data_IF_321275051431
#
_entry.id   IF_321275051431
#
_cell.length_a   1.000
_cell.length_b   1.000
_cell.length_c   1.000
_cell.angle_alpha   90.00
_cell.angle_beta   90.00
_cell.angle_gamma   90.00
#
_symmetry.space_group_name_H-M   'P 1'
#
loop_
_entity.id
_entity.type
_entity.pdbx_description
1 polymer ?
#
# COMPACT_ATOMS: atom_id res chain seq x y z
N UNK A 1 -17.03 -10.81 10.45
CA UNK A 1 -16.43 -9.92 9.60
C UNK A 1 -16.85 -10.71 8.09
N UNK A 2 -17.68 -10.38 7.14
CA UNK A 2 -17.49 -10.91 5.78
C UNK A 2 -18.15 -12.16 5.66
N UNK A 3 -18.59 -13.16 6.79
CA UNK A 3 -19.09 -14.22 6.27
C UNK A 3 -19.95 -14.51 5.04
N UNK A 4 -20.81 -13.14 5.10
CA UNK A 4 -21.93 -12.54 3.98
C UNK A 4 -21.50 -11.66 3.16
N UNK A 5 -21.72 -11.69 1.79
CA UNK A 5 -21.66 -10.52 1.36
C UNK A 5 -23.44 -9.90 0.91
N UNK A 6 -23.51 -8.70 0.45
CA UNK A 6 -24.53 -8.30 -0.02
C UNK A 6 -24.00 -8.55 -1.71
N UNK A 7 -25.48 -8.61 -2.30
CA UNK A 7 -25.04 -8.83 -3.66
C UNK A 7 -24.31 -7.65 -4.46
N UNK A 8 -23.29 -7.79 -5.11
CA UNK A 8 -22.30 -6.66 -5.83
C UNK A 8 -23.07 -5.45 -6.60
N UNK A 9 -22.81 -4.44 -5.94
CA UNK A 9 -23.23 -3.52 -6.10
C UNK A 9 -22.64 -2.59 -7.14
N UNK A 10 -22.76 -2.11 -9.08
CA UNK A 10 -21.89 -1.54 -9.48
C UNK A 10 -21.99 -0.34 -8.81
N UNK A 11 -20.58 0.70 -8.98
CA UNK A 11 -20.34 1.99 -8.02
C UNK A 11 -20.57 3.25 -9.12
N UNK A 12 -20.18 3.11 -10.43
CA UNK A 12 -20.68 3.58 -11.81
C UNK A 12 -21.83 3.31 -12.62
N UNK A 13 -22.41 4.11 -12.89
CA UNK A 13 -23.63 4.65 -13.56
C UNK A 13 -22.65 4.20 -15.49
N UNK A 14 -22.11 5.22 -15.83
CA UNK A 14 -21.30 4.63 -16.90
C UNK A 14 -19.87 4.15 -16.68
N UNK A 15 -19.60 2.79 -17.50
CA UNK A 15 -18.05 2.22 -17.58
C UNK A 15 -17.26 3.10 -18.25
N UNK A 16 -16.01 3.13 -17.54
CA UNK A 16 -14.71 3.64 -17.97
C UNK A 16 -14.15 2.69 -18.94
N UNK A 17 -13.25 2.96 -19.87
CA UNK A 17 -12.88 1.83 -20.85
C UNK A 17 -12.06 0.75 -20.44
N UNK A 18 -11.54 1.56 -19.40
CA UNK A 18 -10.51 0.28 -18.36
C UNK A 18 -10.46 0.63 -17.07
N UNK A 19 -9.93 -0.04 -16.12
CA UNK A 19 -9.87 0.12 -14.87
C UNK A 19 -8.32 -1.02 -14.66
N UNK A 20 -7.73 -0.81 -14.50
CA UNK A 20 -6.20 -1.54 -13.59
C UNK A 20 -6.48 -2.22 -12.47
N UNK A 21 -6.80 -3.79 -12.82
CA UNK A 21 -6.54 -4.75 -11.68
C UNK A 21 -5.26 -5.96 -11.47
N UNK A 22 -4.49 -5.32 -11.54
CA UNK A 22 -2.89 -6.13 -11.97
C UNK A 22 -2.07 -6.08 -10.80
N UNK A 23 -2.16 -6.69 -9.94
CA UNK A 23 -0.59 -6.98 -8.84
C UNK A 23 -1.30 -5.91 -7.60
N UNK A 24 -0.42 -4.84 -7.57
CA UNK A 24 -0.31 -3.37 -6.61
C UNK A 24 -1.07 -2.43 -6.74
N UNK A 25 -1.29 -2.50 -8.51
CA UNK A 25 -2.02 -1.50 -9.04
C UNK A 25 -3.54 -1.26 -9.12
N UNK A 26 -4.21 -2.71 -8.20
CA UNK A 26 -5.50 -2.80 -8.00
C UNK A 26 -6.22 -1.46 -7.01
N UNK A 27 -7.51 -1.38 -7.23
CA UNK A 27 -8.18 -0.53 -6.91
C UNK A 27 -8.09 -0.12 -5.64
N UNK A 28 -8.19 0.79 -4.33
CA UNK A 28 -8.24 1.54 -3.13
C UNK A 28 -9.77 1.63 -2.49
N UNK A 29 -9.84 1.18 -1.35
CA UNK A 29 -10.69 1.34 -0.58
C UNK A 29 -10.62 2.40 1.12
N UNK A 30 -11.02 3.59 0.87
CA UNK A 30 -11.01 4.08 2.22
C UNK A 30 -12.27 4.60 2.75
N UNK A 31 -12.85 5.03 3.95
CA UNK A 31 -13.61 4.81 4.59
C UNK A 31 -13.61 6.42 5.39
N UNK A 32 -14.46 7.30 5.37
CA UNK A 32 -14.65 8.36 6.40
C UNK A 32 -15.23 8.41 7.56
N UNK A 33 -15.22 9.19 8.48
CA UNK A 33 -15.62 9.15 9.91
C UNK A 33 -17.46 8.74 9.99
N UNK A 34 -17.77 9.37 8.83
CA UNK A 34 -19.79 9.17 8.42
C UNK A 34 -20.26 8.42 7.26
N UNK A 35 -19.90 7.57 7.59
CA UNK A 35 -19.96 6.25 6.38
C UNK A 35 -19.68 6.63 4.68
N UNK A 36 -19.02 7.80 4.78
CA UNK A 36 -18.13 7.72 3.45
C UNK A 36 -17.41 6.66 2.71
N UNK A 37 -17.56 6.32 1.59
CA UNK A 37 -16.90 5.24 0.91
C UNK A 37 -16.44 5.79 0.06
N UNK A 38 -14.38 5.70 -0.33
CA UNK A 38 -13.58 6.39 -1.53
C UNK A 38 -13.07 5.19 -2.27
N UNK A 39 -13.27 5.45 -3.09
CA UNK A 39 -12.61 4.05 -4.29
C UNK A 39 -11.53 5.23 -5.03
N UNK A 40 -10.04 5.02 -4.81
CA UNK A 40 -9.61 5.27 -6.35
C UNK A 40 -8.95 4.43 -6.66
N UNK A 41 -8.66 4.33 -8.06
CA UNK A 41 -8.30 3.39 -8.82
C UNK A 41 -7.52 4.33 -10.07
N UNK A 42 -6.34 3.06 -11.25
CA UNK A 42 -5.92 3.66 -12.10
C UNK A 42 -6.57 3.75 -13.39
N UNK A 43 -6.86 4.14 -14.22
CA UNK A 43 -7.45 4.23 -15.57
C UNK A 43 -6.03 4.18 -16.76
N UNK A 44 -5.88 3.54 -17.38
CA UNK A 44 -5.15 2.86 -18.63
C UNK A 44 -5.56 3.89 -19.61
N UNK A 45 -4.52 4.61 -19.99
CA UNK A 45 -4.53 5.64 -21.67
C UNK A 45 -4.19 4.74 -22.59
N UNK A 46 -4.00 5.42 -23.92
CA UNK A 46 -3.81 4.86 -25.03
C UNK A 46 -2.41 4.18 -25.09
N UNK A 47 -1.84 5.09 -24.31
CA UNK A 47 0.01 5.00 -24.59
C UNK A 47 0.11 3.78 -23.61
N UNK A 48 1.06 2.80 -23.59
CA UNK A 48 1.56 1.76 -22.91
C UNK A 48 2.42 2.31 -21.17
N UNK A 49 1.89 1.78 -20.18
CA UNK A 49 2.49 2.24 -19.30
C UNK A 49 1.76 3.65 -18.44
N UNK A 50 0.93 4.55 -19.75
CA UNK A 50 0.48 5.72 -19.50
C UNK A 50 -1.24 5.77 -18.34
N UNK A 51 -1.57 6.53 -17.38
CA UNK A 51 -2.83 6.24 -17.31
C UNK A 51 -3.16 7.60 -16.07
N UNK A 52 -4.23 7.67 -15.95
CA UNK A 52 -4.83 8.72 -15.25
C UNK A 52 -5.58 7.66 -13.36
N UNK A 53 -5.09 8.41 -12.42
CA UNK A 53 -5.26 8.30 -11.19
C UNK A 53 -7.27 8.98 -10.83
N UNK A 54 -7.80 7.73 -10.93
CA UNK A 54 -9.69 8.20 -10.88
C UNK A 54 -9.94 8.16 -9.24
N UNK A 55 -11.09 8.93 -9.02
CA UNK A 55 -11.68 8.68 -7.69
C UNK A 55 -12.87 9.21 -7.62
N UNK A 56 -13.87 8.01 -6.99
CA UNK A 56 -15.21 8.53 -6.53
C UNK A 56 -15.40 8.40 -5.52
N UNK A 57 -16.60 8.87 -5.04
CA UNK A 57 -16.86 8.92 -3.52
C UNK A 57 -18.71 8.18 -3.14
N UNK A 58 -18.87 8.17 -2.28
CA UNK A 58 -20.09 8.04 -1.62
C UNK A 58 -20.29 8.86 -0.55
N UNK A 59 -21.18 9.44 -0.31
CA UNK A 59 -21.65 10.14 0.78
C UNK A 59 -22.79 9.60 1.33
N UNK A 60 -23.34 9.12 0.99
CA UNK A 60 -24.39 8.34 1.32
C UNK A 60 -24.54 7.24 1.85
N UNK A 61 -23.51 6.23 2.66
CA UNK A 61 -23.42 4.93 2.73
C UNK A 61 -23.25 3.98 1.68
N UNK A 62 -23.01 4.60 0.37
CA UNK A 62 -22.98 3.71 -0.61
C UNK A 62 -24.07 3.59 -1.36
N UNK A 63 -25.06 3.91 -0.79
CA UNK A 63 -26.44 4.37 -2.16
C UNK A 63 -26.29 4.51 -3.26
N UNK A 64 -25.21 5.90 -3.55
CA UNK A 64 -25.36 6.30 -5.12
C UNK A 64 -23.59 6.80 -4.55
N UNK A 65 -23.01 6.76 -5.63
CA UNK A 65 -21.38 7.65 -5.98
C UNK A 65 -21.41 8.22 -6.69
N UNK A 66 -20.23 9.67 -6.54
CA UNK A 66 -19.87 10.75 -7.72
C UNK A 66 -19.66 10.15 -8.87
N UNK A 67 -19.87 10.97 -10.06
CA UNK A 67 -18.83 11.13 -11.36
C UNK A 67 -17.55 10.90 -11.08
N UNK A 68 -17.07 10.12 -11.67
CA UNK A 68 -15.54 10.28 -11.23
C UNK A 68 -14.51 11.09 -11.63
N UNK A 69 -13.75 11.42 -11.07
CA UNK A 69 -12.57 13.04 -11.25
C UNK A 69 -10.97 12.35 -11.30
N UNK A 70 -10.39 13.37 -11.87
CA UNK A 70 -8.99 12.66 -11.85
C UNK A 70 -8.09 13.93 -10.75
N UNK A 71 -7.43 12.83 -10.10
CA UNK A 71 -6.86 13.42 -8.91
C UNK A 71 -5.26 14.04 -9.14
N UNK A 72 -4.62 14.15 -10.06
CA UNK A 72 -3.44 14.43 -10.05
C UNK A 72 -4.11 15.71 -11.07
N UNK A 73 -3.16 16.64 -10.95
CA UNK A 73 -3.36 18.31 -11.45
C UNK A 73 -2.45 17.71 -13.00
N UNK A 74 -1.49 17.02 -13.29
CA UNK A 74 -0.68 16.85 -14.29
C UNK A 74 -1.37 16.10 -15.03
N UNK A 75 -1.70 16.68 -16.79
CA UNK A 75 -2.42 15.83 -17.48
C UNK A 75 -1.64 15.46 -19.37
N UNK A 76 -0.07 15.57 -18.82
CA UNK A 76 0.63 14.51 -19.63
C UNK A 76 -0.09 13.00 -20.00
N UNK A 77 0.27 12.61 -20.98
CA UNK A 77 -0.16 10.98 -21.57
C UNK A 77 1.04 10.49 -20.77
N UNK A 78 1.72 10.00 -19.44
CA UNK A 78 2.62 9.51 -19.11
C UNK A 78 2.04 8.96 -18.00
N UNK A 79 3.08 8.00 -17.10
CA UNK A 79 2.71 6.95 -16.09
C UNK A 79 2.33 8.11 -15.07
N UNK A 80 1.42 8.06 -14.38
CA UNK A 80 0.20 8.32 -13.02
C UNK A 80 -0.33 6.95 -12.49
N UNK A 81 0.68 5.88 -11.86
CA UNK A 81 -0.16 4.35 -11.53
C UNK A 81 0.62 3.88 -10.55
N UNK A 82 -0.10 2.72 -9.47
CA UNK A 82 0.15 2.26 -8.72
C UNK A 82 -0.46 2.74 -7.69
N UNK A 83 -1.06 3.78 -7.29
CA UNK A 83 -1.95 4.63 -6.19
C UNK A 83 -2.05 3.90 -5.38
N UNK A 84 -1.54 4.93 -3.83
CA UNK A 84 -2.48 4.17 -2.83
C UNK A 84 -3.12 5.53 -2.21
N UNK A 85 -3.99 5.41 -1.29
CA UNK A 85 -5.13 5.74 -0.59
C UNK A 85 -5.27 6.06 0.85
N UNK A 86 -4.86 7.20 2.10
CA UNK A 86 -5.64 7.10 3.50
C UNK A 86 -6.49 8.29 3.41
N UNK A 87 -7.13 7.76 4.67
CA UNK A 87 -8.09 9.00 5.60
C UNK A 87 -7.67 9.14 6.51
N UNK A 88 -7.14 10.79 7.08
CA UNK A 88 -6.53 10.46 8.67
C UNK A 88 -7.94 11.04 9.17
N UNK A 89 -7.55 11.53 10.64
CA UNK A 89 -8.25 11.44 12.00
C UNK A 89 -9.57 12.64 11.43
N UNK A 90 -8.80 13.61 10.89
CA UNK A 90 -9.51 15.25 10.24
C UNK A 90 -10.28 15.19 9.51
N UNK A 91 -10.52 13.73 8.57
CA UNK A 91 -11.32 13.25 7.31
C UNK A 91 -10.60 13.62 6.31
N UNK A 92 -9.33 13.85 6.15
CA UNK A 92 -8.61 14.44 5.04
C UNK A 92 -7.96 13.44 4.28
N UNK A 93 -8.36 13.15 2.93
CA UNK A 93 -7.85 12.28 1.92
C UNK A 93 -6.67 12.26 1.18
N UNK A 94 -5.62 11.48 1.15
CA UNK A 94 -4.45 11.46 0.99
C UNK A 94 -4.22 10.26 -0.21
N UNK A 95 -4.00 10.74 -1.27
CA UNK A 95 -3.63 9.70 -2.55
C UNK A 95 -2.29 9.95 -3.10
N UNK A 96 -1.38 9.27 -3.03
CA UNK A 96 -0.27 9.41 -3.43
C UNK A 96 -0.07 7.77 -4.92
N UNK A 97 0.70 8.44 -5.75
CA UNK A 97 0.90 7.91 -6.18
C UNK A 97 2.24 7.73 -7.28
N UNK A 98 2.75 6.64 -8.25
CA UNK A 98 4.00 7.02 -8.98
C UNK A 98 3.58 7.58 -10.19
N UNK A 99 4.62 8.76 -10.48
CA UNK A 99 4.50 9.61 -11.68
C UNK A 99 6.08 9.99 -12.43
N UNK A 100 6.08 9.60 -13.91
CA UNK A 100 6.87 9.95 -14.57
C UNK A 100 7.48 10.83 -14.96
N UNK A 101 7.07 11.91 -14.32
CA UNK A 101 7.02 13.89 -15.08
C UNK A 101 8.09 13.85 -15.02
N UNK A 102 8.74 13.62 -13.64
CA UNK A 102 10.38 14.14 -13.95
C UNK A 102 11.29 12.83 -14.88
N UNK A 103 10.99 12.14 -14.90
CA UNK A 103 11.83 11.26 -16.44
C UNK A 103 11.68 11.29 -17.18
N UNK A 104 10.24 11.69 -17.55
CA UNK A 104 10.34 12.42 -19.01
C UNK A 104 11.26 13.68 -19.14
N UNK A 105 10.64 14.93 -18.17
CA UNK A 105 11.80 15.69 -18.58
C UNK A 105 13.15 16.15 -18.59
N UNK A 106 13.36 14.89 -17.58
CA UNK A 106 14.99 14.23 -17.84
C UNK A 106 15.57 13.82 -18.99
N UNK A 107 14.85 13.26 -19.56
CA UNK A 107 14.94 12.51 -20.83
C UNK A 107 14.88 13.55 -21.91
N UNK A 108 14.39 14.73 -21.86
CA UNK A 108 14.04 15.76 -23.15
C UNK A 108 15.63 16.72 -22.46
N UNK A 109 15.99 16.67 -21.51
CA UNK A 109 17.19 17.55 -21.24
C UNK A 109 18.28 16.60 -21.51
N UNK A 110 18.51 15.49 -21.76
CA UNK A 110 19.38 14.42 -21.95
C UNK A 110 20.40 14.12 -20.53
N UNK A 111 19.27 14.13 -19.82
CA UNK A 111 19.69 13.69 -18.12
C UNK A 111 19.55 12.35 -17.54
N UNK A 112 20.41 12.00 -16.81
CA UNK A 112 19.78 10.53 -16.11
C UNK A 112 18.91 10.60 -15.08
N UNK A 113 18.20 9.25 -15.10
CA UNK A 113 16.98 9.93 -14.25
C UNK A 113 16.57 8.61 -13.69
N UNK A 114 16.94 7.88 -12.74
CA UNK A 114 16.55 6.60 -11.87
C UNK A 114 15.32 6.74 -11.45
N UNK A 115 14.51 5.79 -12.06
CA UNK A 115 13.31 5.35 -11.74
C UNK A 115 12.18 6.36 -11.86
N UNK A 116 11.04 6.50 -10.81
CA UNK A 116 9.53 7.74 -11.21
C UNK A 116 10.13 8.38 -9.92
N UNK A 117 9.45 9.38 -10.00
CA UNK A 117 9.26 10.15 -8.68
C UNK A 117 7.81 9.78 -8.04
N UNK A 118 7.97 9.91 -6.86
CA UNK A 118 5.83 9.81 -5.91
C UNK A 118 5.70 11.35 -5.68
N UNK A 119 4.18 11.70 -6.08
CA UNK A 119 3.80 12.51 -5.59
C UNK A 119 2.11 12.14 -4.94
N UNK A 120 1.66 13.50 -4.73
CA UNK A 120 0.24 13.04 -3.48
C UNK A 120 -0.32 14.19 -3.70
N UNK A 121 -1.64 14.44 -3.83
CA UNK A 121 -2.68 14.92 -3.38
C UNK A 121 -3.84 14.71 -2.38
N UNK A 122 -4.02 16.07 -1.84
CA UNK A 122 -5.23 16.01 -0.60
C UNK A 122 -6.63 16.50 -0.77
N UNK A 123 -7.38 15.87 -0.31
CA UNK A 123 -9.00 16.48 -0.10
C UNK A 123 -9.27 16.82 1.34
N UNK A 124 -9.82 17.92 1.06
CA UNK A 124 -10.09 18.19 2.74
C UNK A 124 -12.09 18.17 2.55
N UNK A 125 -12.33 18.47 1.30
CA UNK A 125 -13.86 18.59 1.17
C UNK A 125 -14.69 17.19 1.18
N UNK A 126 -14.10 15.73 1.36
CA UNK A 126 -14.98 14.63 1.48
C UNK A 126 -14.59 14.48 0.34
N UNK A 127 -13.65 14.45 -0.87
CA UNK A 127 -12.91 13.70 -2.10
C UNK A 127 -13.91 14.46 -3.12
N UNK A 128 -14.07 15.99 -3.11
CA UNK A 128 -14.87 16.56 -3.76
C UNK A 128 -13.62 17.07 -4.47
N UNK A 129 -12.89 18.03 -4.17
CA UNK A 129 -11.82 18.21 -5.06
C UNK A 129 -10.64 17.59 -4.60
N UNK A 130 -9.51 17.77 -4.96
CA UNK A 130 -8.05 17.36 -4.96
C UNK A 130 -7.35 18.73 -4.94
N UNK A 131 -6.71 18.79 -3.83
CA UNK A 131 -5.11 19.70 -4.49
C UNK A 131 -3.92 19.13 -4.13
N UNK A 132 -2.55 19.82 -4.82
CA UNK A 132 -1.60 19.10 -4.82
C UNK A 132 -1.27 19.16 -6.18
N UNK A 133 -0.68 17.57 -6.28
CA UNK A 133 0.65 17.89 -6.78
C UNK A 133 1.76 17.97 -6.28
N UNK A 134 1.92 17.80 -5.07
CA UNK A 134 2.80 17.90 -4.13
C UNK A 134 4.38 16.77 -4.19
N UNK A 135 5.17 17.22 -4.62
CA UNK A 135 6.18 15.96 -5.07
C UNK A 135 6.35 15.05 -3.64
N UNK A 136 6.85 13.86 -3.74
CA UNK A 136 7.15 13.67 -2.29
C UNK A 136 9.02 12.99 -2.65
N UNK A 137 9.51 12.52 -3.57
CA UNK A 137 10.35 12.38 -3.70
C UNK A 137 11.03 12.18 -5.33
N UNK A 138 11.93 12.28 -5.64
CA UNK A 138 12.61 11.80 -6.70
C UNK A 138 13.08 10.15 -6.61
N UNK A 139 13.38 9.14 -7.35
CA UNK A 139 13.76 8.23 -7.33
C UNK A 139 13.50 7.05 -6.68
N UNK A 140 12.29 6.94 -7.01
CA UNK A 140 11.22 5.57 -6.61
C UNK A 140 11.50 4.37 -7.27
N UNK A 141 11.18 3.26 -6.72
CA UNK A 141 11.05 2.01 -7.62
C UNK A 141 9.56 2.48 -8.67
N UNK A 142 9.40 1.92 -9.34
CA UNK A 142 8.29 2.34 -10.94
C UNK A 142 7.40 1.46 -10.67
N UNK A 143 7.29 0.64 -9.89
CA UNK A 143 5.73 -0.42 -9.73
C UNK A 143 5.65 -0.82 -8.10
N UNK A 144 6.35 -0.65 -7.07
CA UNK A 144 6.14 -1.58 -5.93
C UNK A 144 5.27 -0.09 -5.29
N UNK A 145 4.42 -0.92 -4.36
CA UNK A 145 3.16 -0.62 -3.48
C UNK A 145 4.16 0.87 -3.09
N UNK A 146 3.18 1.49 -2.26
CA UNK A 146 3.36 2.42 -1.30
C UNK A 146 2.58 2.30 -0.13
N UNK A 147 2.81 1.92 0.70
CA UNK A 147 2.57 1.77 2.24
C UNK A 147 2.25 3.30 2.71
N UNK A 148 0.65 3.39 2.94
CA UNK A 148 0.37 4.44 3.73
C UNK A 148 -0.25 4.04 5.54
N UNK A 149 0.18 4.87 6.42
CA UNK A 149 -0.56 4.32 7.68
C UNK A 149 -0.58 6.06 8.08
N UNK A 150 -1.56 5.85 9.32
CA UNK A 150 -1.38 6.92 10.32
C UNK A 150 -0.98 6.59 11.09
N UNK A 151 -0.11 7.53 12.03
CA UNK A 151 0.43 7.49 13.51
C UNK A 151 -0.60 7.68 14.29
N UNK A 152 -0.30 7.17 15.65
CA UNK A 152 -1.03 7.53 16.64
C UNK A 152 -1.88 9.06 16.82
N UNK A 153 -1.07 10.60 16.44
CA UNK A 153 -1.38 11.39 16.25
C UNK A 153 -2.08 11.48 15.01
N UNK A 154 -2.54 10.64 14.23
CA UNK A 154 -3.30 10.71 13.49
C UNK A 154 -2.74 11.24 12.04
N UNK A 155 -1.57 11.42 11.63
CA UNK A 155 -0.44 11.97 10.70
C UNK A 155 -0.63 10.67 9.67
N UNK A 156 -0.08 11.19 8.10
CA UNK A 156 -0.43 9.84 7.39
C UNK A 156 1.11 9.58 7.35
N UNK A 157 1.80 8.70 7.20
CA UNK A 157 3.35 8.32 6.98
C UNK A 157 3.50 7.30 5.70
N UNK A 158 3.97 7.67 4.41
CA UNK A 158 4.34 6.81 3.44
C UNK A 158 5.70 6.32 3.64
N UNK A 159 5.37 4.69 3.25
CA UNK A 159 7.02 4.49 3.14
C UNK A 159 6.90 3.38 1.12
N UNK A 160 8.15 3.73 1.23
CA UNK A 160 8.20 2.96 -0.44
C UNK A 160 9.61 2.63 -0.51
N UNK A 161 10.04 1.67 -1.54
CA UNK A 161 11.34 1.14 -2.11
C UNK A 161 11.72 2.59 -2.91
N UNK A 162 12.98 3.13 -2.72
CA UNK A 162 13.21 4.20 -3.24
C UNK A 162 14.90 3.70 -3.67
N UNK A 163 15.64 4.42 -4.55
CA UNK A 163 16.80 4.31 -5.31
C UNK A 163 17.78 5.45 -4.72
N UNK A 164 18.33 4.96 -3.50
CA UNK A 164 19.22 6.16 -3.19
C UNK A 164 20.42 5.63 -3.70
N UNK A 165 21.28 7.01 -3.57
CA UNK A 165 22.77 7.00 -4.78
C UNK A 165 23.90 6.10 -3.99
N UNK A 166 24.32 5.59 -4.81
CA UNK A 166 24.54 5.23 -6.24
C UNK A 166 23.55 4.53 -7.00
N UNK A 167 23.02 2.95 -5.87
CA UNK A 167 22.01 2.43 -6.91
C UNK A 167 21.37 1.50 -5.45
N UNK A 168 21.21 1.88 -4.20
CA UNK A 168 20.93 1.39 -3.27
C UNK A 168 19.80 1.28 -3.56
N UNK A 169 18.51 0.14 -3.00
CA UNK A 169 17.05 -0.08 -3.42
C UNK A 169 16.79 -0.52 -2.14
N UNK A 170 16.46 0.56 -1.06
CA UNK A 170 16.27 0.19 0.05
C UNK A 170 14.63 1.12 0.20
N UNK A 171 14.17 1.24 1.23
CA UNK A 171 12.78 1.57 2.10
C UNK A 171 13.14 3.03 2.42
N UNK A 172 11.93 4.25 1.75
CA UNK A 172 12.55 5.44 2.32
C UNK A 172 10.71 5.78 3.18
N UNK A 173 10.77 6.34 4.14
CA UNK A 173 9.65 6.70 4.78
C UNK A 173 9.46 8.49 4.80
N UNK A 174 8.39 8.97 5.13
CA UNK A 174 8.25 10.38 5.08
C UNK A 174 6.40 10.49 5.31
N UNK A 175 6.52 11.50 6.88
CA UNK A 175 5.27 11.71 7.25
C UNK A 175 4.74 12.67 5.69
N UNK A 176 3.30 12.61 5.24
CA UNK A 176 2.79 13.96 4.79
C UNK A 176 2.35 14.79 5.51
N UNK A 177 1.54 15.77 4.36
CA UNK A 177 1.26 16.91 5.15
C UNK A 177 0.28 17.30 4.39
N UNK A 178 -0.75 18.44 4.97
CA UNK A 178 -2.12 18.98 4.26
C UNK A 178 -1.38 19.74 2.90
N UNK A 179 -0.83 20.44 3.57
CA UNK A 179 -0.15 21.41 2.38
C UNK A 179 1.12 21.34 1.24
N UNK A 180 1.63 20.55 1.58
CA UNK A 180 2.98 19.89 0.70
C UNK A 180 4.31 19.81 1.37
N UNK A 181 4.09 20.98 2.29
CA UNK A 181 5.49 20.90 3.22
C UNK A 181 5.89 19.52 3.82
N UNK A 182 6.70 18.81 3.28
CA UNK A 182 7.50 17.48 3.78
C UNK A 182 8.67 17.84 4.64
N UNK A 183 8.74 17.19 5.56
CA UNK A 183 9.63 16.87 6.72
C UNK A 183 10.96 16.44 5.30
N UNK A 184 12.51 16.10 5.81
CA UNK A 184 13.08 15.43 5.52
C UNK A 184 12.98 13.87 5.09
N UNK A 185 13.69 13.38 4.37
CA UNK A 185 13.17 12.10 3.78
C UNK A 185 14.18 10.89 4.73
N UNK A 186 13.63 9.99 5.64
CA UNK A 186 13.85 8.94 6.36
C UNK A 186 14.20 7.52 5.48
N UNK A 187 15.47 7.17 5.81
CA UNK A 187 15.87 5.77 5.33
C UNK A 187 14.94 4.36 6.42
N UNK A 188 14.73 3.97 5.77
CA UNK A 188 13.55 2.94 6.63
C UNK A 188 14.35 1.40 6.71
N UNK A 189 15.17 1.46 5.68
CA UNK A 189 15.22 0.10 5.78
C UNK A 189 16.84 0.33 5.30
N UNK A 190 17.92 -0.68 5.74
CA UNK A 190 19.34 -0.74 5.52
C UNK A 190 20.19 -1.45 4.79
N UNK A 191 19.62 -2.58 4.29
CA UNK A 191 20.64 -3.66 3.55
C UNK A 191 21.54 -3.32 2.37
N UNK A 192 21.08 -2.59 2.56
CA UNK A 192 21.85 -1.80 0.96
C UNK A 192 21.66 -2.70 -0.60
N UNK A 193 20.69 -2.96 -0.99
CA UNK A 193 20.29 -3.67 -2.43
C UNK A 193 20.45 -3.29 -3.38
N UNK A 194 21.80 -3.49 -4.36
CA UNK A 194 21.83 -3.41 -5.66
C UNK A 194 22.01 -3.83 -6.52
N UNK A 195 20.66 -4.79 -6.38
CA UNK A 195 20.79 -5.59 -7.81
C UNK A 195 19.04 -4.89 -8.65
N UNK A 196 19.43 -4.60 -9.91
CA UNK A 196 18.36 -4.14 -11.27
C UNK A 196 17.47 -5.45 -11.42
N UNK A 197 17.14 -5.78 -10.10
CA UNK A 197 15.73 -6.26 -10.46
C UNK A 197 14.70 -6.15 -9.91
N UNK A 198 13.95 -5.87 -10.14
CA UNK A 198 12.31 -5.52 -9.32
C UNK A 198 11.42 -6.63 -9.30
N UNK A 199 11.19 -7.21 -8.31
CA UNK A 199 10.58 -8.35 -7.63
C UNK A 199 8.50 -8.00 -7.73
N UNK A 200 8.86 -6.70 -7.77
CA UNK A 200 7.34 -5.78 -7.74
C UNK A 200 6.68 -6.29 -6.25
N UNK A 201 7.78 -6.20 -5.11
CA UNK A 201 6.74 -6.43 -3.74
C UNK A 201 6.89 -5.31 -2.87
N UNK A 202 6.21 -4.22 -2.87
CA UNK A 202 6.10 -3.39 -2.44
C UNK A 202 5.95 -3.67 -0.30
N UNK A 203 6.33 -2.36 0.40
CA UNK A 203 6.46 -2.65 1.75
C UNK A 203 4.86 -2.79 2.39
N UNK A 204 4.67 -3.05 3.89
CA UNK A 204 3.36 -2.41 4.52
C UNK A 204 4.00 -1.78 5.55
N UNK A 205 3.34 -1.36 6.37
CA UNK A 205 3.39 -0.62 7.63
C UNK A 205 2.02 -0.05 8.66
N UNK A 206 2.36 -0.24 9.69
CA UNK A 206 0.98 -0.10 10.77
C UNK A 206 1.58 0.74 11.76
N UNK A 207 1.06 1.11 12.40
CA UNK A 207 1.27 1.99 13.89
C UNK A 207 0.71 1.03 15.06
N UNK A 208 1.40 0.68 16.37
CA UNK A 208 0.21 0.74 17.43
C UNK A 208 0.03 1.83 18.30
N UNK A 209 -0.16 2.11 19.06
CA UNK A 209 -0.87 2.90 20.05
C UNK A 209 0.09 4.07 20.65
N UNK A 210 1.28 2.99 21.18
CA UNK A 210 2.59 3.69 21.69
C UNK A 210 3.27 4.19 20.82
N UNK A 211 3.55 4.18 19.68
CA UNK A 211 3.83 4.91 17.93
C UNK A 211 4.95 4.20 17.64
N UNK A 212 5.00 2.42 18.30
CA UNK A 212 5.30 1.71 17.80
C UNK A 212 5.39 1.12 16.65
N UNK A 213 6.11 1.50 15.56
CA UNK A 213 6.35 1.21 13.81
C UNK A 213 6.15 -0.18 13.20
N UNK A 214 5.47 -0.89 12.67
CA UNK A 214 5.76 -2.14 12.14
C UNK A 214 5.74 -2.25 10.66
N UNK A 215 6.46 -2.63 10.64
CA UNK A 215 6.80 -2.40 8.93
C UNK A 215 7.41 -4.01 8.18
N UNK A 216 6.97 -4.41 7.21
CA UNK A 216 7.30 -5.54 6.22
C UNK A 216 7.35 -4.84 5.22
N UNK A 217 8.97 -5.89 4.24
CA UNK A 217 9.49 -4.83 3.00
C UNK A 217 10.04 -6.53 2.67
N UNK A 218 9.81 -6.74 1.34
CA UNK A 218 10.98 -7.60 0.40
C UNK A 218 12.17 -7.02 0.18
N UNK A 219 13.39 -7.94 0.63
CA UNK A 219 14.46 -7.53 0.12
C UNK A 219 15.37 -8.46 -0.28
N UNK A 220 16.64 -8.25 -1.13
CA UNK A 220 17.40 -9.66 -1.51
C UNK A 220 18.65 -9.46 -1.24
N UNK A 221 19.29 -9.82 -0.11
CA UNK A 221 20.68 -9.70 0.16
C UNK A 221 22.09 -10.86 -0.03
N UNK A 222 22.45 -10.92 -1.22
CA UNK A 222 23.76 -11.75 -2.13
C UNK A 222 22.63 -12.61 -2.97
N UNK A 223 22.12 -13.31 -3.04
CA UNK A 223 21.39 -14.79 -3.86
C UNK A 223 20.09 -14.54 -3.47
N UNK A 224 20.31 -14.57 -1.84
CA UNK A 224 18.53 -15.17 -0.94
C UNK A 224 17.87 -14.02 -0.93
N UNK A 225 16.39 -14.39 -1.62
CA UNK A 225 15.52 -13.07 -1.48
C UNK A 225 14.74 -13.54 -0.32
N UNK A 226 14.06 -12.49 0.47
CA UNK A 226 12.71 -13.16 1.36
C UNK A 226 12.53 -11.78 1.86
N UNK A 227 11.51 -12.15 2.46
CA UNK A 227 10.20 -11.27 3.13
C UNK A 227 11.04 -10.90 4.44
N UNK A 228 10.77 -9.75 4.91
CA UNK A 228 11.62 -8.99 6.47
C UNK A 228 10.59 -8.76 7.35
N UNK A 229 10.60 -8.40 8.37
CA UNK A 229 10.00 -7.52 9.72
C UNK A 229 10.47 -6.99 10.43
N UNK A 230 10.52 -5.58 11.21
CA UNK A 230 11.06 -5.44 12.49
C UNK A 230 9.61 -4.46 12.84
N UNK A 231 10.04 -4.20 14.03
CA UNK A 231 9.65 -3.20 14.53
C UNK A 231 10.39 -1.67 14.73
N UNK A 232 10.02 -0.15 14.77
CA UNK A 232 10.82 0.54 15.44
C UNK A 232 10.02 1.37 16.59
N UNK A 233 11.06 1.92 17.20
CA UNK A 233 9.95 2.53 18.31
C UNK A 233 9.63 3.96 17.84
N UNK A 234 9.25 4.60 18.90
CA UNK A 234 8.46 5.82 18.50
C UNK A 234 9.83 6.87 18.22
N UNK A 235 10.84 7.07 18.45
CA UNK A 235 12.03 8.19 17.75
C UNK A 235 12.83 7.10 15.89
N UNK A 236 12.04 6.30 15.97
CA UNK A 236 12.07 5.23 15.03
C UNK A 236 13.46 4.36 14.46
N UNK A 237 14.52 4.21 15.88
CA UNK A 237 15.21 3.15 16.02
C UNK A 237 14.35 1.77 15.85
N UNK A 238 15.30 1.12 14.62
CA UNK A 238 15.02 -0.07 14.03
C UNK A 238 15.46 -1.32 14.16
N UNK A 239 14.71 -2.18 15.21
CA UNK A 239 14.98 -2.93 16.02
C UNK A 239 16.07 -3.79 14.77
N UNK A 240 16.44 -5.26 15.29
CA UNK A 240 16.57 -6.18 14.41
C UNK A 240 15.71 -6.79 13.32
N UNK A 241 15.79 -7.05 11.93
CA UNK A 241 14.98 -7.57 11.32
C UNK A 241 14.80 -8.97 11.23
N UNK A 242 13.37 -9.24 11.30
CA UNK A 242 13.27 -10.71 11.04
C UNK A 242 13.09 -11.02 9.80
N UNK A 243 13.39 -12.68 9.65
CA UNK A 243 12.93 -12.74 7.97
C UNK A 243 10.98 -13.38 8.49
N UNK A 244 10.41 -13.50 7.38
CA UNK A 244 9.35 -14.05 7.45
C UNK A 244 9.35 -15.52 6.26
N UNK A 245 9.10 -16.49 6.66
CA UNK A 245 8.72 -17.73 5.74
C UNK A 245 9.69 -17.81 5.08
N UNK A 246 10.12 -18.61 4.08
CA UNK A 246 10.70 -19.27 3.06
C UNK A 246 11.24 -18.16 2.12
N UNK A 247 12.40 -18.50 1.21
CA UNK A 247 12.74 -17.82 0.29
C UNK A 247 11.80 -17.38 -0.97
N UNK A 248 10.81 -18.28 -0.85
CA UNK A 248 9.68 -18.29 -1.31
C UNK A 248 8.17 -17.21 -0.95
N UNK A 249 8.63 -16.71 0.27
CA UNK A 249 7.78 -15.59 0.66
C UNK A 249 7.74 -14.34 -0.40
N UNK A 250 6.28 -13.82 0.30
CA UNK A 250 6.15 -12.71 -0.79
C UNK A 250 5.09 -12.07 -0.45
N UNK A 251 4.75 -10.84 -1.07
CA UNK A 251 3.78 -10.26 -0.83
C UNK A 251 3.36 -9.65 0.57
N UNK A 252 4.09 -9.46 1.56
CA UNK A 252 3.82 -9.36 3.26
C UNK A 252 3.43 -8.55 3.33
N UNK A 253 2.23 -8.33 4.15
CA UNK A 253 1.11 -7.49 4.75
C UNK A 253 1.13 -7.55 6.52
N UNK A 254 1.05 -6.27 7.14
CA UNK A 254 0.75 -6.14 8.64
C UNK A 254 -0.31 -4.86 8.82
N UNK A 255 -1.25 -5.52 9.84
CA UNK A 255 -1.93 -4.51 10.79
C UNK A 255 -1.92 -5.49 12.19
N UNK A 256 -2.09 -3.90 13.15
CA UNK A 256 -2.34 -3.37 14.46
C UNK A 256 -3.54 -3.38 14.96
N UNK A 257 -3.96 -4.30 16.15
CA UNK A 257 -5.39 -3.47 16.48
C UNK A 257 -5.56 -4.19 18.23
N UNK A 258 -4.93 -3.00 19.00
CA UNK A 258 -4.71 -2.84 20.39
C UNK A 258 -3.75 -3.62 20.81
N UNK A 259 -3.30 -4.47 20.89
CA UNK A 259 -1.61 -5.40 21.77
C UNK A 259 -1.63 -6.58 20.72
N UNK A 260 -2.44 -6.73 19.46
CA UNK A 260 -2.84 -7.63 18.44
C UNK A 260 -1.83 -7.26 17.20
N UNK A 261 -1.44 -7.92 16.70
CA UNK A 261 -0.18 -7.13 15.45
C UNK A 261 -0.51 -9.00 14.51
N UNK A 262 -0.77 -8.62 13.15
CA UNK A 262 -0.98 -9.69 12.36
C UNK A 262 0.16 -9.18 11.52
N UNK A 263 1.32 -10.19 11.01
CA UNK A 263 1.91 -10.49 9.87
C UNK A 263 1.32 -11.57 8.93
N UNK A 264 1.09 -10.69 7.71
CA UNK A 264 1.01 -12.15 6.57
C UNK A 264 1.62 -11.78 5.32
N UNK A 265 1.77 -13.38 4.82
CA UNK A 265 2.84 -13.12 3.36
C UNK A 265 1.99 -14.46 2.70
N UNK A 266 2.67 -14.58 1.76
CA UNK A 266 2.22 -15.36 0.19
C UNK A 266 3.48 -16.46 0.08
N UNK A 267 3.36 -17.70 0.32
CA UNK A 267 4.08 -18.26 -0.18
C UNK A 267 3.80 -19.54 -1.06
N UNK A 268 4.69 -20.03 -1.98
CA UNK A 268 4.01 -21.31 -2.75
C UNK A 268 4.93 -21.93 -2.48
N UNK A 269 4.65 -23.21 -2.62
CA UNK A 269 4.91 -24.61 -2.45
C UNK A 269 5.71 -25.24 -3.49
N UNK A 270 5.04 -24.95 -4.81
CA UNK A 270 5.55 -25.70 -5.90
C UNK A 270 4.37 -26.67 -6.60
N UNK A 271 3.08 -26.55 -5.36
CA UNK A 271 1.67 -27.05 -5.92
C UNK A 271 0.59 -26.26 -5.29
N UNK A 272 0.79 -25.23 -4.57
CA UNK A 272 -0.30 -24.55 -3.61
C UNK A 272 0.26 -23.49 -2.87
N UNK A 273 -0.69 -22.55 -3.54
CA UNK A 273 -0.14 -20.84 -2.58
C UNK A 273 -0.92 -21.09 -1.14
N UNK A 274 -0.43 -20.90 -0.06
CA UNK A 274 -0.53 -20.32 1.27
C UNK A 274 -0.78 -18.96 1.78
N UNK A 275 -1.25 -18.45 2.48
CA UNK A 275 -1.12 -16.99 3.12
C UNK A 275 -0.78 -17.61 4.79
N UNK A 276 0.24 -17.11 4.77
CA UNK A 276 1.21 -18.08 6.00
C UNK A 276 0.76 -16.34 6.38
N UNK A 277 0.89 -16.66 8.45
CA UNK A 277 0.65 -15.40 8.99
C UNK A 277 1.64 -15.76 11.06
N UNK A 278 2.63 -14.67 10.99
CA UNK A 278 3.45 -14.46 12.37
C UNK A 278 2.11 -13.52 13.19
N UNK A 279 1.75 -14.01 14.30
CA UNK A 279 0.57 -13.35 15.22
C UNK A 279 1.22 -13.17 16.46
N UNK A 280 0.47 -12.26 16.92
CA UNK A 280 0.99 -11.74 18.35
C UNK A 280 -0.08 -11.00 19.31
N UNK A 281 -0.57 -11.38 20.29
CA UNK A 281 -1.33 -10.63 21.12
C UNK A 281 -0.78 -9.68 22.53
N UNK A 282 0.05 -9.19 22.09
CA UNK A 282 1.32 -8.96 23.82
C UNK A 282 2.49 -7.82 22.94
N UNK A 283 1.68 -6.80 21.71
CA UNK A 283 2.59 -6.01 21.77
C UNK A 283 3.91 -7.07 20.76
N UNK A 284 4.14 -7.71 20.26
CA UNK A 284 5.28 -7.98 19.88
C UNK A 284 6.27 -8.85 20.42
N UNK A 285 5.94 -9.00 21.80
CA UNK A 285 6.91 -10.17 22.61
C UNK A 285 6.95 -11.61 22.58
N UNK A 286 6.11 -12.05 22.31
CA UNK A 286 5.73 -13.14 22.11
C UNK A 286 5.19 -13.42 20.65
N UNK A 287 5.10 -14.37 19.52
CA UNK A 287 4.78 -14.69 18.53
C UNK A 287 4.18 -16.33 17.88
N UNK A 288 3.31 -16.32 17.34
CA UNK A 288 3.20 -17.58 17.10
C UNK A 288 2.53 -17.62 15.39
N UNK A 289 3.16 -19.07 14.84
CA UNK A 289 3.15 -18.96 13.60
C UNK A 289 1.43 -19.45 12.93
N UNK A 290 0.45 -19.20 11.91
CA UNK A 290 -0.34 -19.75 11.12
C UNK A 290 -0.55 -19.95 10.05
N UNK A 291 -1.00 -21.01 9.25
CA UNK A 291 -1.58 -20.76 8.20
C UNK A 291 -3.09 -19.94 8.36
N UNK A 292 -3.08 -19.09 7.82
CA UNK A 292 -4.65 -18.25 7.52
C UNK A 292 -5.52 -19.09 6.56
N UNK A 293 -4.85 -19.51 4.94
CA UNK A 293 -5.54 -19.77 4.04
C UNK A 293 -4.85 -20.48 2.91
N UNK A 294 -4.99 -21.39 1.94
CA UNK A 294 -4.28 -22.19 0.75
C UNK A 294 -5.16 -22.32 -0.28
N UNK A 295 -4.88 -22.23 -1.18
CA UNK A 295 -5.65 -22.29 -2.28
C UNK A 295 -4.68 -23.09 -4.20
N UNK A 296 -5.04 -24.25 -4.44
CA UNK A 296 -4.19 -24.81 -5.96
C UNK A 296 -4.62 -24.07 -7.35
N UNK A 297 -5.66 -22.87 -7.29
CA UNK A 297 -5.54 -22.20 -7.81
C UNK A 297 -4.78 -20.45 -7.98
N UNK A 298 -5.24 -19.60 -8.95
CA UNK A 298 -4.60 -18.52 -8.68
C UNK A 298 -4.99 -17.68 -7.78
N UNK A 299 -4.17 -16.27 -7.03
CA UNK A 299 -4.79 -15.83 -6.25
C UNK A 299 -4.11 -14.77 -6.10
N UNK A 300 -4.66 -13.35 -5.65
CA UNK A 300 -4.17 -12.58 -5.61
C UNK A 300 -3.17 -12.26 -4.06
N UNK A 301 -2.96 -11.30 -3.42
CA UNK A 301 -2.16 -11.09 -2.27
C UNK A 301 -2.72 -10.72 -0.98
N UNK A 302 -1.74 -11.25 0.13
CA UNK A 302 -2.75 -11.05 1.36
C UNK A 302 -3.23 -9.44 1.49
N UNK A 303 -4.44 -8.96 1.90
CA UNK A 303 -4.82 -8.01 2.74
C UNK A 303 -5.14 -8.25 4.24
N UNK A 304 -4.33 -7.31 4.99
CA UNK A 304 -4.52 -7.52 6.70
C UNK A 304 -5.54 -6.05 6.88
N UNK A 305 -6.57 -6.16 7.40
CA UNK A 305 -7.63 -4.79 7.76
C UNK A 305 -7.66 -5.23 9.73
N UNK A 306 -7.77 -4.36 10.06
CA UNK A 306 -7.65 -4.63 11.59
C UNK A 306 -9.27 -3.47 11.43
N UNK A 307 -10.34 -4.37 12.07
CA UNK A 307 -11.88 -3.81 12.52
C UNK A 307 -12.17 -3.81 14.06
N UNK A 308 -13.27 -3.99 14.59
CA UNK A 308 -13.23 -3.71 16.36
C UNK A 308 -13.22 -5.22 16.47
N UNK A 309 -13.91 -6.19 15.78
CA UNK A 309 -13.53 -7.43 16.16
C UNK A 309 -12.57 -8.16 15.39
N UNK A 310 -11.32 -7.26 15.85
CA UNK A 310 -10.16 -7.82 15.61
C UNK A 310 -9.19 -7.51 14.04
N UNK A 311 -8.43 -8.87 13.68
CA UNK A 311 -7.65 -8.31 12.18
C UNK A 311 -8.06 -9.69 11.29
N UNK A 312 -8.24 -9.11 10.05
CA UNK A 312 -9.15 -10.12 9.18
C UNK A 312 -8.10 -10.18 8.35
N UNK A 313 -7.45 -11.12 7.40
CA UNK A 313 -6.81 -11.36 6.05
C UNK A 313 -8.56 -11.12 5.09
N UNK A 314 -8.20 -10.40 4.20
CA UNK A 314 -8.90 -10.39 2.80
C UNK A 314 -8.09 -11.15 1.93
N UNK A 315 -8.64 -11.69 0.78
CA UNK A 315 -8.15 -12.81 -0.29
C UNK A 315 -8.84 -13.00 -1.03
N UNK A 316 -8.55 -12.66 -1.95
CA UNK A 316 -9.09 -13.39 -3.66
C UNK A 316 -8.39 -14.51 -3.92
N UNK A 317 -9.07 -15.58 -4.42
CA UNK A 317 -8.91 -16.74 -5.16
C UNK A 317 -9.22 -17.04 -6.74
N UNK A 318 -8.95 -17.40 -7.36
CA UNK A 318 -9.71 -18.04 -8.49
C UNK A 318 -10.92 -18.73 -8.56
N UNK A 319 -10.95 -19.91 -7.43
CA UNK A 319 -11.45 -20.64 -6.87
C UNK A 319 -13.03 -20.73 -5.94
N UNK A 320 -12.62 -19.28 -5.13
CA UNK A 320 -13.47 -19.10 -4.38
C UNK A 320 -13.99 -17.73 -4.01
N UNK A 321 -13.53 -16.99 -5.50
CA UNK A 321 -13.64 -15.28 -4.95
C UNK A 321 -13.07 -14.90 -3.86
N UNK A 322 -13.71 -13.51 -3.24
CA UNK A 322 -12.98 -13.01 -1.99
C UNK A 322 -13.30 -13.83 -0.56
N UNK A 323 -12.48 -13.85 0.18
CA UNK A 323 -12.65 -14.72 1.58
C UNK A 323 -12.18 -13.60 2.57
N UNK A 324 -12.89 -13.52 3.20
CA UNK A 324 -12.49 -12.91 4.96
C UNK A 324 -12.27 -13.50 5.83
N UNK A 325 -11.01 -13.49 6.55
CA UNK A 325 -10.55 -14.84 7.78
C UNK A 325 -10.23 -14.04 8.95
N UNK A 326 -10.37 -14.57 9.63
CA UNK A 326 -9.68 -13.97 11.15
C UNK A 326 -8.41 -14.49 11.32
N UNK A 327 -7.14 -13.66 11.49
CA UNK A 327 -6.11 -13.59 11.44
C UNK A 327 -5.86 -13.33 13.28
N UNK A 328 -6.71 -12.48 13.77
CA UNK A 328 -6.66 -12.30 15.27
C UNK A 328 -8.12 -11.77 15.50
N UNK A 329 -8.43 -12.39 16.77
CA UNK A 329 -10.14 -12.02 16.76
C UNK A 329 -9.80 -10.96 18.21
N UNK A 330 -10.64 -9.71 17.90
CA UNK A 330 -10.75 -8.90 19.20
C UNK A 330 -11.23 -9.25 20.63
N UNK A 331 -9.86 -8.74 21.28
CA UNK A 331 -10.56 -9.16 23.29
C UNK A 331 -11.96 -8.78 23.52
#
# INVERSE_FOLDING_TARGET
>A
MGQTWSVPKRLQREPESAISADGENRPKLAFGSKDEIYVSYTKPLAKPHTAEIRFIRSTDGGQSFSAPIVVHANRDVITHRFESMTVDREGRIYVAWIDKRDLEAARTRNRKYAGAALYYAVSGDGGATFRGDYKIADHSCECCRIALALRPDGKPVAMWRHVFEPNARDHALIELTPDGKLPALNRATFEDWRVDACPHHGPALAYAADGTRHQTWFNVKGEEGGVFYASADPSGVLQTPVRLGSAQAQHADVAVHGKSIALAWKQFDGKSTAILAKVSDDGGKTWRNVELARTEGGSDHPRLVAADAGIYLIWRTRNEGVRSIAAMKGS
#
